data_IF_664014522472
#
_entry.id   IF_664014522472
#
_cell.length_a   1.000
_cell.length_b   1.000
_cell.length_c   1.000
_cell.angle_alpha   90.00
_cell.angle_beta   90.00
_cell.angle_gamma   90.00
#
_symmetry.space_group_name_H-M   'P 1'
#
loop_
_entity.id
_entity.type
_entity.pdbx_description
1 polymer ?
#
# COMPACT_ATOMS: atom_id res chain seq x y z
N UNK A 1 10.09 17.22 -31.51
CA UNK A 1 9.41 16.36 -30.09
C UNK A 1 9.89 17.40 -29.20
N UNK A 2 8.50 17.48 -28.73
CA UNK A 2 8.09 18.34 -27.31
C UNK A 2 7.31 17.39 -26.80
N UNK A 3 8.62 17.17 -25.35
CA UNK A 3 8.48 16.98 -24.35
C UNK A 3 7.65 17.69 -23.60
N UNK A 4 6.22 17.80 -22.80
CA UNK A 4 5.62 18.17 -22.15
C UNK A 4 5.71 17.29 -20.48
N UNK A 5 6.70 17.93 -19.56
CA UNK A 5 6.16 17.22 -18.60
C UNK A 5 5.85 18.02 -17.63
N UNK A 6 5.34 17.02 -16.77
CA UNK A 6 4.39 17.39 -15.48
C UNK A 6 5.12 16.67 -14.53
N UNK A 7 5.80 17.31 -13.54
CA UNK A 7 6.09 17.08 -12.37
C UNK A 7 4.74 16.53 -11.05
N UNK A 8 4.70 15.76 -10.64
CA UNK A 8 4.34 16.33 -9.69
C UNK A 8 4.57 15.75 -7.93
N UNK A 9 4.56 17.29 -7.00
CA UNK A 9 5.15 17.02 -6.29
C UNK A 9 4.40 16.39 -4.81
N UNK A 10 5.14 15.77 -4.45
CA UNK A 10 4.39 15.13 -2.94
C UNK A 10 4.80 15.79 -2.32
N UNK A 11 4.89 16.80 -1.58
CA UNK A 11 5.10 17.72 -0.66
C UNK A 11 5.15 17.04 1.02
N UNK A 12 6.49 16.54 1.19
CA UNK A 12 6.32 16.01 2.62
C UNK A 12 7.02 17.33 3.56
N UNK A 13 6.80 17.97 4.07
CA UNK A 13 6.85 19.00 5.14
C UNK A 13 8.06 18.32 6.24
N UNK A 14 9.15 18.13 6.31
CA UNK A 14 10.62 17.64 6.74
C UNK A 14 10.63 18.98 8.15
N UNK A 15 9.88 19.04 9.55
CA UNK A 15 10.34 19.48 10.36
C UNK A 15 11.72 18.77 11.02
N UNK A 16 12.92 20.02 10.87
CA UNK A 16 14.14 19.21 11.37
C UNK A 16 14.51 19.27 12.79
N UNK A 17 14.51 18.51 13.07
CA UNK A 17 15.17 18.43 14.77
C UNK A 17 16.47 17.79 14.95
N UNK A 18 18.02 18.63 14.83
CA UNK A 18 19.08 18.15 14.82
C UNK A 18 19.59 17.11 15.81
N UNK A 19 20.48 16.16 15.26
CA UNK A 19 21.43 15.56 16.31
C UNK A 19 21.28 15.11 17.51
N UNK A 20 21.73 13.59 17.14
CA UNK A 20 22.46 12.84 18.54
C UNK A 20 22.92 11.55 17.84
N UNK A 21 24.38 11.83 17.65
CA UNK A 21 25.37 10.75 17.57
C UNK A 21 24.62 9.49 18.72
N UNK A 22 24.92 8.23 17.98
CA UNK A 22 25.00 7.04 19.15
C UNK A 22 25.23 5.83 18.36
N UNK A 23 26.38 5.59 18.22
CA UNK A 23 27.04 4.50 18.03
C UNK A 23 26.21 3.28 18.53
N UNK A 24 25.95 2.16 18.63
CA UNK A 24 25.27 1.33 18.54
C UNK A 24 25.90 -0.10 17.99
N UNK A 25 26.76 -0.60 18.67
CA UNK A 25 27.09 -2.24 18.04
C UNK A 25 26.50 -3.22 17.42
N UNK A 26 26.67 -4.00 16.45
CA UNK A 26 25.92 -5.09 16.02
C UNK A 26 26.20 -6.28 17.28
N UNK A 27 24.89 -6.67 17.81
CA UNK A 27 25.04 -7.58 18.32
C UNK A 27 23.57 -8.40 18.30
N UNK A 28 23.91 -9.39 16.85
CA UNK A 28 23.31 -10.18 16.55
C UNK A 28 22.56 -11.06 17.65
N UNK A 29 21.36 -10.84 18.29
CA UNK A 29 20.72 -11.99 18.70
C UNK A 29 19.14 -11.54 18.09
N UNK A 30 18.94 -13.18 17.26
CA UNK A 30 18.03 -13.11 16.46
C UNK A 30 16.92 -13.86 17.29
N UNK A 31 16.32 -13.02 18.58
CA UNK A 31 14.86 -13.23 19.14
C UNK A 31 14.28 -13.55 18.28
N UNK A 32 13.87 -14.86 17.92
CA UNK A 32 12.72 -15.56 17.27
C UNK A 32 11.52 -16.10 18.53
N UNK A 33 11.20 -15.04 18.89
CA UNK A 33 9.75 -15.24 20.10
C UNK A 33 8.45 -15.34 18.71
N UNK A 34 8.12 -16.58 18.11
CA UNK A 34 6.89 -16.32 17.25
C UNK A 34 5.74 -16.09 18.34
N UNK A 35 5.52 -15.23 18.31
CA UNK A 35 4.29 -14.35 18.69
C UNK A 35 3.14 -15.24 17.73
N UNK A 36 2.23 -16.44 19.14
CA UNK A 36 1.35 -16.59 18.41
C UNK A 36 -0.02 -15.88 18.76
N UNK A 37 -0.33 -14.96 17.88
CA UNK A 37 -1.54 -14.05 17.61
C UNK A 37 -2.08 -15.16 18.04
N UNK A 38 -3.57 -14.94 19.21
CA UNK A 38 -4.61 -15.64 19.95
C UNK A 38 -5.23 -15.94 18.56
N UNK A 39 -5.63 -17.38 17.83
CA UNK A 39 -6.68 -17.56 17.39
C UNK A 39 -7.85 -16.63 17.38
N UNK A 40 -8.98 -16.38 18.51
CA UNK A 40 -9.69 -15.42 18.53
C UNK A 40 -9.15 -14.03 18.89
N UNK A 41 -8.19 -13.46 18.78
CA UNK A 41 -8.00 -11.94 18.26
C UNK A 41 -8.13 -11.45 17.10
N UNK A 42 -7.17 -12.41 16.39
CA UNK A 42 -7.57 -12.66 14.61
C UNK A 42 -9.59 -12.96 14.21
N UNK A 43 -10.40 -13.66 14.74
CA UNK A 43 -11.25 -14.27 14.27
C UNK A 43 -12.37 -12.60 14.49
N UNK A 44 -11.82 -12.37 16.08
CA UNK A 44 -12.74 -10.62 16.74
C UNK A 44 -12.40 -10.11 15.41
N UNK A 45 -11.25 -9.46 15.05
CA UNK A 45 -10.81 -8.49 13.78
C UNK A 45 -10.99 -8.41 12.62
N UNK A 46 -11.60 -10.03 12.20
CA UNK A 46 -12.36 -10.54 10.97
C UNK A 46 -13.89 -10.40 11.60
N UNK A 47 -14.47 -10.57 12.24
CA UNK A 47 -15.47 -10.14 12.61
C UNK A 47 -16.37 -8.69 12.59
N UNK A 48 -15.02 -7.98 13.10
CA UNK A 48 -15.16 -6.63 13.72
C UNK A 48 -15.17 -6.02 12.36
N UNK A 49 -14.23 -6.25 11.25
CA UNK A 49 -13.80 -5.47 10.24
C UNK A 49 -15.61 -5.90 8.89
N UNK A 50 -16.36 -6.53 8.92
CA UNK A 50 -17.34 -6.61 8.35
C UNK A 50 -17.25 -6.12 6.80
N UNK A 51 -16.88 -7.43 6.46
CA UNK A 51 -16.08 -7.55 5.01
C UNK A 51 -17.30 -7.15 3.95
N UNK A 52 -18.62 -8.00 4.20
CA UNK A 52 -19.67 -7.92 3.25
C UNK A 52 -19.68 -6.59 3.62
N UNK A 53 -20.20 -6.05 5.17
CA UNK A 53 -20.52 -4.72 4.85
C UNK A 53 -19.49 -3.57 3.58
N UNK A 54 -18.67 -3.67 3.99
CA UNK A 54 -17.72 -3.10 3.24
C UNK A 54 -17.30 -3.83 1.52
N UNK A 55 -17.07 -4.59 1.56
CA UNK A 55 -18.18 -4.93 -0.26
C UNK A 55 -18.55 -4.78 -0.54
N UNK A 56 -20.05 -4.27 -0.36
CA UNK A 56 -21.23 -3.71 -0.61
C UNK A 56 -21.32 -2.60 -1.58
N UNK A 57 -20.93 -1.36 -0.36
CA UNK A 57 -20.52 -0.41 -1.10
C UNK A 57 -19.26 0.12 -2.44
N UNK A 58 -18.01 -0.96 -2.16
CA UNK A 58 -17.29 -1.64 -3.21
C UNK A 58 -18.08 -1.35 -4.24
N UNK A 59 -18.69 -2.46 -4.96
CA UNK A 59 -19.13 -3.03 -5.39
C UNK A 59 -20.57 -2.04 -5.94
N UNK A 60 -21.30 -1.66 -5.36
CA UNK A 60 -22.44 -0.72 -5.68
C UNK A 60 -21.27 0.61 -6.61
N UNK A 61 -20.60 1.07 -5.82
CA UNK A 61 -19.86 2.29 -6.05
C UNK A 61 -19.07 2.31 -7.66
N UNK A 62 -18.96 1.26 -8.07
CA UNK A 62 -17.72 0.70 -8.96
C UNK A 62 -19.05 -0.39 -10.07
N UNK A 63 -20.57 -0.62 -9.71
CA UNK A 63 -21.00 -0.88 -10.74
C UNK A 63 -20.52 -2.13 -11.01
N UNK A 64 -19.84 -2.98 -10.48
CA UNK A 64 -18.91 -4.46 -9.91
C UNK A 64 -19.14 -5.45 -9.11
N UNK A 65 -19.86 -6.50 -9.35
CA UNK A 65 -20.17 -7.94 -8.65
C UNK A 65 -18.86 -7.98 -8.18
N UNK A 66 -18.27 -8.62 -6.83
CA UNK A 66 -17.06 -9.18 -6.79
C UNK A 66 -17.20 -10.66 -7.79
N UNK A 67 -16.27 -11.40 -8.57
CA UNK A 67 -16.63 -12.79 -9.15
C UNK A 67 -16.44 -13.96 -7.88
N UNK A 68 -15.73 -13.67 -6.97
CA UNK A 68 -15.32 -14.52 -5.80
C UNK A 68 -15.22 -14.08 -4.73
N UNK A 69 -15.29 -14.34 -3.32
CA UNK A 69 -15.07 -13.67 -2.10
C UNK A 69 -13.62 -13.12 -1.99
N UNK A 70 -13.21 -12.27 -1.55
CA UNK A 70 -11.89 -11.78 -1.32
C UNK A 70 -11.22 -12.16 0.33
N UNK A 71 -10.35 -13.35 -0.12
CA UNK A 71 -9.40 -13.47 1.45
C UNK A 71 -9.14 -12.59 2.36
N UNK A 72 -9.22 -12.56 3.60
CA UNK A 72 -8.51 -12.10 4.44
C UNK A 72 -7.71 -12.51 5.39
N UNK A 73 -6.07 -11.56 5.14
CA UNK A 73 -5.20 -12.69 6.38
C UNK A 73 -4.65 -11.60 7.04
N UNK A 74 -5.03 -11.42 8.46
CA UNK A 74 -4.22 -10.99 9.57
C UNK A 74 -2.78 -11.39 9.81
N UNK A 75 -2.21 -10.46 9.54
CA UNK A 75 -0.18 -10.72 10.20
C UNK A 75 -0.49 -9.58 11.00
N UNK A 76 0.60 -10.13 12.05
CA UNK A 76 1.49 -9.06 13.17
C UNK A 76 2.33 -8.13 12.23
N UNK A 77 3.15 -7.46 12.98
CA UNK A 77 3.18 -6.16 13.01
C UNK A 77 4.83 -6.51 11.80
N UNK A 78 5.56 -7.21 11.99
CA UNK A 78 6.35 -7.53 11.37
C UNK A 78 6.29 -8.63 10.10
N UNK A 79 5.69 -9.46 10.29
CA UNK A 79 5.22 -10.83 9.20
C UNK A 79 4.65 -9.56 8.08
N UNK A 80 3.82 -8.88 8.43
CA UNK A 80 3.07 -7.90 7.48
C UNK A 80 3.93 -6.79 6.88
N UNK A 81 5.71 -6.24 7.56
CA UNK A 81 6.11 -5.36 6.51
C UNK A 81 7.28 -6.06 6.16
N UNK A 82 7.05 -7.58 6.48
CA UNK A 82 8.21 -8.52 5.32
C UNK A 82 7.65 -8.78 4.48
N UNK A 83 6.38 -9.18 4.37
CA UNK A 83 5.81 -9.65 3.35
C UNK A 83 5.20 -8.49 2.08
N UNK A 84 5.17 -7.59 2.64
CA UNK A 84 5.01 -6.15 2.15
C UNK A 84 5.88 -5.83 1.18
N UNK A 85 7.35 -5.80 2.00
CA UNK A 85 8.50 -5.38 1.31
C UNK A 85 8.83 -6.67 0.41
N UNK A 86 8.40 -7.97 0.29
CA UNK A 86 8.54 -8.71 -0.85
C UNK A 86 7.71 -8.59 -1.96
N UNK A 87 6.41 -8.57 -1.65
CA UNK A 87 5.70 -7.58 -2.73
C UNK A 87 5.93 -6.26 -3.13
N UNK A 88 6.74 -5.43 -3.20
CA UNK A 88 6.77 -3.95 -3.52
C UNK A 88 8.43 -3.77 -3.77
N UNK A 89 9.08 -4.67 -3.33
CA UNK A 89 10.33 -5.33 -3.67
C UNK A 89 11.09 -4.84 -5.14
N UNK A 90 12.07 -3.70 -5.32
CA UNK A 90 12.31 -3.29 -6.80
C UNK A 90 12.70 -5.10 -7.81
N UNK A 91 12.54 -5.45 -8.98
CA UNK A 91 12.90 -6.57 -9.73
C UNK A 91 14.63 -6.32 -9.74
N UNK A 92 15.02 -7.45 -9.59
CA UNK A 92 16.61 -7.13 -9.88
C UNK A 92 16.67 -6.76 -11.31
N UNK A 93 16.53 -6.91 -12.51
CA UNK A 93 16.38 -6.46 -13.30
C UNK A 93 16.00 -4.69 -13.89
N UNK A 94 15.37 -4.09 -12.52
CA UNK A 94 15.36 -2.81 -12.66
C UNK A 94 16.65 -1.97 -12.26
N UNK A 95 17.24 -1.64 -13.24
CA UNK A 95 18.57 -0.50 -13.59
C UNK A 95 18.12 0.26 -11.98
N UNK A 96 18.90 0.53 -11.12
CA UNK A 96 18.71 1.93 -10.27
C UNK A 96 18.32 2.98 -10.63
N UNK A 97 16.69 3.14 -10.86
CA UNK A 97 16.28 4.39 -10.36
C UNK A 97 16.81 5.47 -11.44
N UNK A 98 16.09 5.79 -12.51
CA UNK A 98 16.69 6.94 -13.76
C UNK A 98 15.52 7.93 -13.19
N UNK A 99 14.13 7.78 -11.69
CA UNK A 99 13.47 8.61 -11.47
C UNK A 99 14.66 9.77 -10.43
N UNK A 100 15.40 8.64 -9.76
CA UNK A 100 16.22 9.42 -8.41
C UNK A 100 17.27 10.23 -8.94
N UNK A 101 17.91 9.51 -10.25
CA UNK A 101 18.61 9.94 -10.97
C UNK A 101 18.44 11.44 -11.53
N UNK A 102 17.58 11.67 -12.26
CA UNK A 102 17.18 13.19 -12.41
C UNK A 102 16.71 13.87 -11.14
N UNK A 103 15.71 13.40 -9.67
CA UNK A 103 15.93 14.12 -8.77
C UNK A 103 16.44 14.12 -8.10
N UNK A 104 17.96 13.92 -7.77
CA UNK A 104 19.18 13.72 -7.24
C UNK A 104 19.83 15.00 -7.95
N UNK A 105 19.85 14.82 -9.41
CA UNK A 105 20.48 15.88 -10.43
C UNK A 105 19.49 17.68 -10.16
N UNK A 106 18.17 17.34 -9.82
CA UNK A 106 17.72 18.95 -9.63
C UNK A 106 17.97 19.24 -8.22
N UNK A 107 18.57 18.24 -7.17
CA UNK A 107 18.75 18.81 -5.78
C UNK A 107 17.87 18.10 -5.03
N UNK A 108 16.56 17.94 -5.83
CA UNK A 108 15.39 17.52 -4.46
C UNK A 108 15.59 16.43 -3.59
N UNK A 109 16.38 15.44 -4.25
CA UNK A 109 17.12 14.18 -3.18
C UNK A 109 18.24 13.80 -2.63
N UNK A 110 18.70 13.46 -1.98
CA UNK A 110 20.09 13.43 -0.96
C UNK A 110 20.40 12.49 -1.71
N UNK A 111 22.50 12.45 -1.78
CA UNK A 111 22.84 11.35 -2.85
C UNK A 111 22.66 10.11 -2.57
N UNK A 112 22.84 8.68 -2.93
CA UNK A 112 22.54 7.49 -2.74
C UNK A 112 21.22 7.37 -2.24
N UNK A 113 19.91 8.47 -2.09
CA UNK A 113 18.44 8.02 -2.12
C UNK A 113 17.92 6.80 -2.93
N UNK A 114 17.44 5.62 -2.75
CA UNK A 114 16.85 5.16 -3.31
C UNK A 114 15.36 5.04 -3.58
N UNK A 115 14.49 5.60 -4.35
CA UNK A 115 12.81 5.95 -4.35
C UNK A 115 12.13 4.55 -4.19
N UNK A 116 12.93 3.33 -5.00
CA UNK A 116 12.08 2.40 -4.59
C UNK A 116 11.97 1.89 -3.03
N UNK A 117 13.25 1.78 -2.76
CA UNK A 117 13.56 1.30 -1.07
C UNK A 117 12.96 2.59 -0.18
N UNK A 118 12.79 3.48 -0.39
CA UNK A 118 12.01 4.82 0.57
C UNK A 118 9.98 4.30 -0.29
N UNK A 119 9.60 4.30 -1.28
CA UNK A 119 8.49 4.16 -1.35
C UNK A 119 7.86 2.61 -0.85
N UNK A 120 8.79 1.54 -0.66
CA UNK A 120 8.55 0.17 -0.21
C UNK A 120 8.11 0.39 1.40
N UNK A 121 9.17 1.29 2.16
CA UNK A 121 9.15 1.61 3.47
C UNK A 121 7.97 2.53 3.83
N UNK A 122 7.39 3.13 2.92
CA UNK A 122 6.26 3.89 3.35
C UNK A 122 4.98 2.71 3.03
N UNK A 123 4.86 2.12 1.94
CA UNK A 123 3.79 0.95 2.01
C UNK A 123 4.27 0.27 3.18
N UNK A 124 5.29 -0.19 3.87
CA UNK A 124 5.21 -0.72 4.99
C UNK A 124 4.44 -0.37 6.39
N UNK A 125 3.90 1.27 5.94
CA UNK A 125 3.17 1.40 7.21
C UNK A 125 1.64 1.50 7.27
N UNK A 126 1.32 1.29 5.95
CA UNK A 126 -0.05 0.77 5.67
C UNK A 126 -0.12 -0.08 7.22
N UNK A 127 -1.81 -0.35 7.18
CA UNK A 127 -2.81 -0.78 8.00
C UNK A 127 -3.24 -2.35 7.43
N UNK A 128 -3.29 -2.12 5.72
CA UNK A 128 -3.92 -2.91 5.04
C UNK A 128 -3.17 -3.36 3.78
N UNK A 129 -3.15 -4.27 3.13
CA UNK A 129 -2.03 -4.49 1.59
C UNK A 129 -3.19 -5.25 0.55
N UNK A 130 -3.42 -5.15 -0.84
CA UNK A 130 -3.44 -6.28 -1.35
C UNK A 130 -2.71 -6.64 -1.70
N UNK A 131 -2.62 -8.65 -2.02
CA UNK A 131 -1.38 -9.20 -2.23
C UNK A 131 -2.24 -9.79 -3.82
N UNK A 132 -1.69 -8.86 -4.74
CA UNK A 132 -2.34 -9.51 -5.88
C UNK A 132 -1.51 -10.91 -6.54
N UNK A 133 -0.87 -11.33 -5.61
CA UNK A 133 0.35 -12.67 -5.94
C UNK A 133 -0.47 -13.93 -5.45
N UNK A 134 -1.47 -13.71 -4.52
CA UNK A 134 -2.43 -14.54 -3.52
C UNK A 134 -3.69 -14.13 -3.76
N UNK A 135 -4.42 -13.15 -4.52
CA UNK A 135 -5.51 -12.91 -4.52
C UNK A 135 -6.12 -12.29 -2.93
N UNK A 136 -5.41 -11.83 -1.99
CA UNK A 136 -5.78 -11.61 -0.81
C UNK A 136 -5.72 -10.18 -0.19
N UNK A 137 -6.34 -9.87 0.81
CA UNK A 137 -6.15 -8.45 1.62
C UNK A 137 -5.02 -8.91 2.96
N UNK A 138 -4.03 -8.33 3.06
CA UNK A 138 -2.99 -8.70 4.15
C UNK A 138 -3.68 -7.30 5.35
N UNK A 139 -3.94 -7.74 6.37
CA UNK A 139 -4.41 -6.32 7.53
C UNK A 139 -3.57 -6.68 8.28
N UNK A 140 -2.84 -5.83 9.20
CA UNK A 140 -2.20 -5.76 10.06
C UNK A 140 -2.55 -5.60 11.56
N UNK A 141 -2.71 -6.79 12.34
CA UNK A 141 -2.65 -7.27 13.74
C UNK A 141 -2.48 -5.71 14.77
N UNK A 142 -3.50 -5.50 15.78
CA UNK A 142 -3.56 -4.75 16.50
C UNK A 142 -3.80 -3.18 15.77
N UNK A 143 -4.00 -2.78 14.80
CA UNK A 143 -4.81 -1.69 13.65
C UNK A 143 -6.05 -0.83 14.71
N UNK A 144 -6.80 -2.23 15.15
CA UNK A 144 -8.03 -1.73 15.83
C UNK A 144 -9.32 -1.60 14.31
N UNK A 145 -10.18 -1.52 14.68
CA UNK A 145 -11.51 -1.71 13.94
C UNK A 145 -12.08 -0.52 13.95
N UNK A 146 -11.49 0.71 13.05
CA UNK A 146 -11.89 2.30 13.21
C UNK A 146 -12.35 2.79 11.62
N UNK A 147 -12.84 3.98 11.53
CA UNK A 147 -13.62 4.43 9.73
C UNK A 147 -12.08 4.40 9.43
N UNK A 148 -10.55 5.11 9.84
CA UNK A 148 -9.61 5.09 9.39
C UNK A 148 -8.84 3.18 8.67
N UNK A 149 -9.14 2.52 9.44
CA UNK A 149 -9.37 0.88 8.99
C UNK A 149 -9.87 0.92 8.00
N UNK A 150 -11.19 0.58 7.88
CA UNK A 150 -12.54 0.50 7.28
C UNK A 150 -12.07 1.37 5.79
N UNK A 151 -11.78 2.42 5.72
CA UNK A 151 -11.31 3.49 4.80
C UNK A 151 -10.51 2.57 3.77
N UNK A 152 -9.04 2.21 4.68
CA UNK A 152 -8.08 1.53 3.89
C UNK A 152 -8.13 0.16 3.36
N UNK A 153 -8.95 -0.51 3.83
CA UNK A 153 -9.66 -2.04 3.41
C UNK A 153 -10.71 -1.90 2.10
N UNK A 154 -11.30 -1.00 2.12
CA UNK A 154 -12.33 -0.58 0.98
C UNK A 154 -11.36 -0.33 -0.32
N UNK A 155 -10.40 0.74 0.34
CA UNK A 155 -8.83 1.23 -1.20
C UNK A 155 -8.44 -0.29 -1.88
N UNK A 156 -8.25 -1.65 -0.54
CA UNK A 156 -7.50 -2.88 -1.10
C UNK A 156 -9.27 -3.44 -1.27
N UNK A 157 -10.08 -3.84 -1.13
CA UNK A 157 -10.73 -4.33 -1.65
C UNK A 157 -11.23 -3.77 -3.07
N UNK A 158 -10.74 -2.45 -3.89
CA UNK A 158 -11.25 -2.28 -4.91
C UNK A 158 -10.09 -2.51 -5.56
N UNK A 159 -8.64 -2.55 -5.22
CA UNK A 159 -8.05 -3.59 -6.24
C UNK A 159 -7.75 -5.44 -6.15
N UNK A 160 -8.65 -5.77 -5.22
CA UNK A 160 -9.38 -7.28 -5.20
C UNK A 160 -10.14 -6.92 -6.87
N UNK A 161 -11.42 -5.87 -6.70
CA UNK A 161 -12.43 -5.73 -7.55
C UNK A 161 -11.76 -5.66 -9.01
N UNK A 162 -10.82 -4.67 -8.43
CA UNK A 162 -10.18 -4.35 -10.09
C UNK A 162 -8.89 -5.62 -11.10
N UNK A 163 -8.30 -6.59 -10.09
CA UNK A 163 -7.62 -7.82 -10.38
C UNK A 163 -8.62 -9.06 -10.30
N UNK A 164 -10.43 -9.16 -10.28
CA UNK A 164 -10.87 -9.80 -10.74
C UNK A 164 -11.36 -9.87 -11.84
N UNK A 165 -11.82 -8.26 -12.30
CA UNK A 165 -12.22 -8.37 -13.97
C UNK A 165 -11.45 -7.74 -14.49
N UNK A 166 -10.09 -7.22 -14.47
CA UNK A 166 -9.06 -6.78 -15.69
C UNK A 166 -7.87 -7.44 -15.02
N UNK A 167 -7.48 -8.96 -14.41
CA UNK A 167 -5.96 -8.99 -13.92
C UNK A 167 -5.47 -7.68 -13.62
N UNK A 168 -4.34 -8.10 -13.52
CA UNK A 168 -2.84 -7.15 -12.92
C UNK A 168 -2.12 -7.69 -14.47
N UNK A 169 -1.64 -5.75 -14.67
CA UNK A 169 -0.67 -5.46 -15.43
C UNK A 169 0.31 -5.35 -14.39
N UNK A 170 1.60 -6.07 -14.85
CA UNK A 170 3.06 -4.93 -14.16
C UNK A 170 3.45 -3.89 -14.97
N UNK A 171 3.53 -2.95 -13.72
CA UNK A 171 3.88 -1.64 -14.78
C UNK A 171 5.11 -1.52 -14.83
N UNK A 172 5.90 -2.43 -13.95
CA UNK A 172 7.07 -2.21 -14.39
C UNK A 172 7.97 -2.90 -16.06
N UNK A 173 7.03 -3.32 -16.20
CA UNK A 173 7.16 -4.09 -17.81
C UNK A 173 6.45 -3.63 -19.09
N UNK A 174 5.81 -1.92 -18.15
CA UNK A 174 5.12 -1.20 -19.35
C UNK A 174 5.98 -0.30 -19.83
N UNK A 175 6.33 0.17 -20.88
CA UNK A 175 7.03 1.18 -21.83
C UNK A 175 6.56 2.45 -21.51
N UNK A 176 7.87 3.08 -20.91
CA UNK A 176 7.66 4.24 -20.94
C UNK A 176 6.75 5.14 -20.49
N UNK A 177 5.71 5.99 -20.79
CA UNK A 177 4.49 6.96 -19.78
C UNK A 177 3.52 5.75 -19.68
N UNK A 178 3.46 4.34 -20.13
CA UNK A 178 2.62 3.92 -20.29
C UNK A 178 2.16 3.23 -18.62
N UNK A 179 3.20 2.57 -17.94
CA UNK A 179 3.62 2.42 -16.71
C UNK A 179 2.90 3.27 -15.43
N UNK A 180 3.15 4.27 -15.47
CA UNK A 180 2.58 5.59 -14.88
C UNK A 180 1.12 6.18 -14.98
N UNK A 181 0.85 5.26 -16.65
CA UNK A 181 -0.96 6.17 -16.67
C UNK A 181 -1.26 4.85 -15.97
N UNK A 182 -0.95 3.92 -16.29
CA UNK A 182 -1.85 2.21 -15.68
C UNK A 182 -1.84 2.65 -13.95
N UNK A 183 -0.51 2.67 -13.52
CA UNK A 183 -0.97 3.05 -11.79
C UNK A 183 -1.63 4.33 -11.86
N UNK A 184 -1.43 5.45 -12.13
CA UNK A 184 -2.00 6.73 -11.64
C UNK A 184 -3.49 5.80 -11.90
N UNK A 185 -4.52 5.72 -13.24
CA UNK A 185 -5.74 5.06 -13.44
C UNK A 185 -5.94 3.98 -12.35
N UNK A 186 -5.26 2.96 -12.24
CA UNK A 186 -5.42 1.97 -10.96
C UNK A 186 -6.16 2.54 -9.67
N UNK A 187 -5.07 3.24 -9.25
CA UNK A 187 -5.07 4.15 -7.60
C UNK A 187 -5.61 5.41 -8.09
N UNK A 188 -5.69 6.04 -8.72
CA UNK A 188 -7.06 7.21 -8.80
C UNK A 188 -8.34 6.34 -9.01
N UNK A 189 -8.68 5.35 -9.19
CA UNK A 189 -9.81 4.84 -9.29
C UNK A 189 -10.26 4.07 -7.79
N UNK A 190 -9.29 3.31 -7.21
CA UNK A 190 -9.40 3.08 -5.63
C UNK A 190 -9.42 4.19 -5.04
N UNK A 191 -8.88 4.79 -4.85
CA UNK A 191 -9.00 6.60 -3.93
C UNK A 191 -10.60 6.96 -4.27
N UNK A 192 -10.85 7.31 -5.07
CA UNK A 192 -11.43 7.44 -5.91
C UNK A 192 -13.11 6.83 -5.25
N UNK A 193 -13.36 5.61 -5.25
CA UNK A 193 -13.99 4.93 -4.11
C UNK A 193 -13.91 5.37 -3.24
N UNK A 194 -12.70 4.91 -2.65
CA UNK A 194 -12.56 5.41 -1.03
C UNK A 194 -12.91 6.42 -0.54
N UNK A 195 -12.88 7.56 -1.08
CA UNK A 195 -13.10 9.11 -0.78
C UNK A 195 -14.97 9.45 -0.83
N UNK A 196 -15.74 8.38 -1.87
CA UNK A 196 -16.77 8.23 -1.72
C UNK A 196 -17.34 7.52 -0.32
N UNK A 197 -17.06 6.40 -0.63
CA UNK A 197 -17.41 5.68 0.76
C UNK A 197 -16.94 6.75 2.24
N UNK A 198 -16.09 7.03 2.20
CA UNK A 198 -15.69 8.11 3.49
C UNK A 198 -16.75 9.20 3.88
N UNK A 199 -17.36 9.61 2.53
CA UNK A 199 -17.91 10.77 2.58
C UNK A 199 -19.63 9.99 2.69
N UNK A 200 -19.88 9.06 2.57
CA UNK A 200 -21.07 7.96 2.82
C UNK A 200 -21.17 8.20 4.87
N UNK A 201 -20.08 7.92 5.26
CA UNK A 201 -20.20 7.84 6.27
C UNK A 201 -20.39 9.26 7.47
N UNK A 202 -19.88 10.52 6.62
CA UNK A 202 -20.20 11.60 7.28
C UNK A 202 -21.96 11.72 7.60
N UNK A 203 -22.37 11.87 8.28
CA UNK A 203 -24.32 12.38 8.31
C UNK A 203 -24.42 13.50 7.38
N UNK A 204 -25.14 13.53 6.63
CA UNK A 204 -25.39 14.42 5.45
C UNK A 204 -25.72 15.76 6.71
N UNK A 205 -24.88 16.58 6.30
CA UNK A 205 -24.88 17.75 7.15
C UNK A 205 -26.38 19.08 7.00
#
# INVERSE_FOLDING_TARGET
>A
MRAITVAIVVLAVITSACSGSSTVPAETTALTTPFTGSPGATERLLTELDLEGLSRPVSRLRELEFLEPVPVQILEDTAFRVRVNELTAAPPEITPDLQSSWLRLLGLLPAGTNTYAATSRLLQTSVAFYDYEEGRILVRAGAGVDPYVESVVVHELVHALQHQHFGRADPMLLDGDVGYVYTALVEGDAERVTRRFIGELSPAA
#
